data_IF_536924220304
#
_entry.id   IF_536924220304
#
_cell.length_a   1.000
_cell.length_b   1.000
_cell.length_c   1.000
_cell.angle_alpha   90.00
_cell.angle_beta   90.00
_cell.angle_gamma   90.00
#
_symmetry.space_group_name_H-M   'P 1'
#
loop_
_entity.id
_entity.type
_entity.pdbx_description
1 polymer ?
#
# COMPACT_ATOMS: atom_id res chain seq x y z
N UNK A 1 -22.42 -0.16 2.96
CA UNK A 1 -22.43 0.65 2.37
C UNK A 1 -20.83 1.07 2.43
N UNK A 2 -20.16 1.28 3.23
CA UNK A 2 -19.19 2.36 3.19
C UNK A 2 -18.27 1.09 3.63
N UNK A 3 -18.12 0.00 4.05
CA UNK A 3 -17.28 -1.49 4.21
C UNK A 3 -16.88 -1.80 2.31
N UNK A 4 -18.04 -2.02 1.56
CA UNK A 4 -18.62 -1.69 0.02
C UNK A 4 -17.39 -0.79 -0.51
N UNK A 5 -17.32 0.20 -0.06
CA UNK A 5 -16.58 1.54 -0.99
C UNK A 5 -15.35 1.73 -1.09
N UNK A 6 -14.66 1.64 0.80
CA UNK A 6 -13.51 0.90 1.57
C UNK A 6 -13.01 0.30 0.18
N UNK A 7 -13.60 -1.59 0.18
CA UNK A 7 -13.27 -2.36 -0.62
C UNK A 7 -13.01 -2.18 -2.05
N UNK A 8 -13.87 -1.45 -2.45
CA UNK A 8 -13.98 -1.03 -3.75
C UNK A 8 -12.88 -0.30 -4.05
N UNK A 9 -12.69 0.99 -3.26
CA UNK A 9 -11.17 1.96 -3.70
C UNK A 9 -9.84 1.38 -3.50
N UNK A 10 -9.90 0.34 -2.51
CA UNK A 10 -8.57 -0.21 -2.29
C UNK A 10 -8.16 -1.08 -3.25
N UNK A 11 -9.80 -2.04 -4.20
CA UNK A 11 -9.13 -3.09 -5.41
C UNK A 11 -8.83 -1.69 -6.05
N UNK A 12 -9.61 -0.62 -6.77
CA UNK A 12 -9.11 -0.01 -7.61
C UNK A 12 -7.56 0.76 -7.77
N UNK A 13 -7.14 1.38 -6.81
CA UNK A 13 -5.95 1.90 -6.20
C UNK A 13 -4.97 0.73 -6.32
N UNK A 14 -5.15 -0.66 -5.65
CA UNK A 14 -4.24 -1.37 -6.29
C UNK A 14 -4.24 -1.64 -7.63
N UNK A 15 -5.32 -2.35 -8.50
CA UNK A 15 -4.90 -2.29 -9.89
C UNK A 15 -4.41 -1.26 -10.64
N UNK A 16 -4.95 -0.50 -10.51
CA UNK A 16 -4.16 0.75 -10.55
C UNK A 16 -2.33 0.96 -10.62
N UNK A 17 -1.92 0.95 -9.31
CA UNK A 17 -0.42 0.98 -9.30
C UNK A 17 0.24 -0.48 -10.06
N UNK A 18 -0.61 -1.92 -9.80
CA UNK A 18 -0.18 -3.10 -9.99
C UNK A 18 0.00 -2.67 -12.09
N UNK A 19 -0.58 -2.23 -12.28
CA UNK A 19 -0.82 -2.17 -13.84
C UNK A 19 0.30 -1.27 -14.29
N UNK A 20 0.42 -0.02 -13.82
CA UNK A 20 1.20 1.14 -13.94
C UNK A 20 3.07 0.59 -13.55
N UNK A 21 2.59 -0.18 -12.27
CA UNK A 21 3.86 -0.54 -12.08
C UNK A 21 4.81 -1.54 -13.51
N UNK A 22 3.94 -2.71 -13.81
CA UNK A 22 4.36 -3.14 -15.06
C UNK A 22 4.36 -2.77 -16.36
N UNK A 23 3.64 -2.00 -16.49
CA UNK A 23 3.75 -0.93 -18.04
C UNK A 23 4.60 0.07 -18.09
N UNK A 24 4.73 0.71 -16.80
CA UNK A 24 5.90 2.17 -16.81
C UNK A 24 6.99 1.64 -17.36
N UNK A 25 7.68 0.50 -17.39
CA UNK A 25 9.22 -0.39 -17.74
C UNK A 25 9.08 -0.15 -19.72
N UNK A 26 7.96 -0.91 -20.03
CA UNK A 26 7.44 -1.10 -20.93
C UNK A 26 7.12 0.25 -22.23
N UNK A 27 6.76 1.03 -21.59
CA UNK A 27 6.24 2.54 -21.82
C UNK A 27 7.01 3.67 -21.88
N UNK A 28 7.83 3.41 -21.21
CA UNK A 28 9.07 4.42 -21.01
C UNK A 28 10.22 4.28 -20.85
N UNK A 29 11.06 5.03 -21.76
CA UNK A 29 12.86 4.36 -21.75
C UNK A 29 13.26 5.32 -20.88
N UNK A 30 13.60 4.39 -19.58
CA UNK A 30 14.54 5.13 -18.41
C UNK A 30 15.70 5.66 -18.89
N UNK A 31 15.60 6.86 -19.46
CA UNK A 31 16.93 7.73 -19.88
C UNK A 31 16.87 8.29 -18.31
N UNK A 32 18.50 8.51 -18.08
CA UNK A 32 19.22 9.02 -16.83
C UNK A 32 19.11 10.08 -16.63
N UNK A 33 17.74 10.75 -15.74
CA UNK A 33 17.32 12.68 -15.55
C UNK A 33 15.94 12.60 -15.88
N UNK A 34 14.96 11.93 -16.56
CA UNK A 34 13.85 11.72 -16.50
C UNK A 34 13.01 12.41 -15.72
N UNK A 35 12.19 13.54 -15.26
CA UNK A 35 11.31 13.61 -14.31
C UNK A 35 10.01 12.66 -14.04
N UNK A 36 9.65 12.40 -12.85
CA UNK A 36 9.16 11.28 -12.38
C UNK A 36 7.72 11.38 -12.87
N UNK A 37 6.73 10.27 -13.64
CA UNK A 37 5.50 10.68 -14.69
C UNK A 37 4.62 11.19 -13.52
N UNK A 38 3.85 12.36 -14.01
CA UNK A 38 2.78 12.72 -13.23
C UNK A 38 2.02 11.37 -12.53
N UNK A 39 1.50 10.52 -13.29
CA UNK A 39 0.64 9.08 -13.19
C UNK A 39 1.46 8.56 -11.48
N UNK A 40 2.66 8.72 -11.57
CA UNK A 40 3.39 7.99 -10.03
C UNK A 40 2.96 8.83 -8.90
N UNK A 41 3.32 10.41 -9.50
CA UNK A 41 2.88 11.36 -8.18
C UNK A 41 1.42 11.04 -7.51
N UNK A 42 0.40 10.74 -8.51
CA UNK A 42 -1.05 10.51 -8.34
C UNK A 42 -0.77 9.88 -7.63
N UNK A 43 -0.41 8.46 -8.03
CA UNK A 43 -0.63 6.94 -7.69
C UNK A 43 0.28 6.96 -5.90
N UNK A 44 1.36 7.61 -5.80
CA UNK A 44 2.08 7.73 -4.65
C UNK A 44 0.67 8.41 -3.78
N UNK A 45 -0.07 9.15 -3.68
CA UNK A 45 -0.93 10.02 -2.91
C UNK A 45 -2.44 9.18 -2.63
N UNK A 46 -2.67 8.17 -3.69
CA UNK A 46 -3.81 7.19 -3.55
C UNK A 46 -3.12 6.20 -2.67
N UNK A 47 -1.93 5.81 -2.83
CA UNK A 47 -1.36 4.24 -2.04
C UNK A 47 -1.31 4.71 -0.54
N UNK A 48 -0.88 6.57 0.02
CA UNK A 48 -0.53 6.50 0.82
C UNK A 48 -2.51 6.53 1.95
N UNK A 49 -3.09 7.03 0.94
CA UNK A 49 -5.00 7.30 0.90
C UNK A 49 -5.05 5.20 1.92
N UNK A 50 -4.63 4.93 0.59
CA UNK A 50 -4.94 3.28 0.82
C UNK A 50 -4.31 2.73 1.64
N UNK A 51 -3.26 2.91 2.06
CA UNK A 51 -2.83 2.60 3.56
C UNK A 51 -3.39 2.99 4.68
N UNK A 52 -3.82 3.65 4.60
CA UNK A 52 -4.87 4.68 5.71
C UNK A 52 -5.65 4.04 6.05
N UNK A 53 -6.57 3.77 4.85
CA UNK A 53 -7.83 2.95 4.71
C UNK A 53 -7.47 1.40 5.45
N UNK A 54 -6.42 1.46 4.82
CA UNK A 54 -6.28 -0.51 5.47
C UNK A 54 -5.65 -1.00 6.34
N UNK A 55 -4.89 0.09 7.05
CA UNK A 55 -4.32 0.31 8.40
C UNK A 55 -5.86 0.47 9.23
N UNK A 56 -6.71 1.58 9.03
CA UNK A 56 -7.83 1.28 9.87
C UNK A 56 -8.78 -0.05 10.18
N UNK A 57 -9.56 -0.67 8.57
CA UNK A 57 -9.78 -2.05 8.96
C UNK A 57 -8.84 -2.96 9.17
N UNK A 58 -8.25 -3.06 9.26
CA UNK A 58 -6.94 -4.30 9.37
C UNK A 58 -6.70 -4.18 11.31
N UNK A 59 -6.84 -2.93 11.71
CA UNK A 59 -6.59 -2.67 12.84
C UNK A 59 -7.97 -3.06 13.68
N UNK A 60 -8.74 -2.81 13.01
CA UNK A 60 -10.83 -3.60 13.62
C UNK A 60 -10.35 -5.01 13.67
N UNK A 61 -10.23 -5.41 12.21
CA UNK A 61 -10.09 -6.90 12.10
C UNK A 61 -9.18 -7.87 13.56
N UNK A 62 -8.16 -6.69 13.25
CA UNK A 62 -7.05 -7.63 14.65
C UNK A 62 -7.38 -7.57 15.89
N UNK A 63 -8.78 -6.16 16.52
CA UNK A 63 -9.15 -6.17 17.69
C UNK A 63 -10.23 -6.83 18.22
N UNK A 64 -10.63 -7.36 17.02
CA UNK A 64 -11.65 -8.47 16.87
C UNK A 64 -11.08 -9.69 17.48
N UNK A 65 -10.16 -10.04 16.55
CA UNK A 65 -9.34 -11.27 16.48
C UNK A 65 -8.76 -11.62 17.58
N UNK A 66 -7.86 -10.55 18.21
CA UNK A 66 -7.30 -10.65 19.67
C UNK A 66 -8.26 -10.95 20.57
N UNK A 67 -9.23 -10.87 20.30
CA UNK A 67 -10.52 -11.34 21.30
C UNK A 67 -11.17 -12.61 22.01
N UNK A 68 -10.93 -13.22 20.35
CA UNK A 68 -11.55 -14.13 19.96
C UNK A 68 -10.92 -15.35 20.17
N UNK A 69 -11.02 -17.01 20.02
CA UNK A 69 -11.12 -18.49 20.04
C UNK A 69 -9.91 -18.60 19.33
N UNK A 70 -10.57 -18.10 17.64
CA UNK A 70 -9.59 -18.64 16.16
C UNK A 70 -8.15 -18.16 16.17
N UNK A 71 -7.37 -19.36 15.97
CA UNK A 71 -6.22 -19.20 15.94
C UNK A 71 -6.09 -18.57 14.35
N UNK A 72 -7.11 -19.03 13.34
CA UNK A 72 -6.70 -18.94 11.53
C UNK A 72 -7.19 -17.37 11.59
N UNK A 73 -8.17 -16.58 11.98
CA UNK A 73 -8.38 -15.47 12.65
C UNK A 73 -7.46 -14.60 12.77
N UNK A 74 -6.47 -14.79 14.07
CA UNK A 74 -5.96 -14.31 14.59
C UNK A 74 -4.52 -14.17 13.85
N UNK A 75 -4.09 -15.28 13.06
CA UNK A 75 -3.20 -15.33 12.26
C UNK A 75 -3.16 -14.22 10.79
N UNK A 76 -4.37 -14.17 10.45
CA UNK A 76 -4.60 -13.34 9.01
C UNK A 76 -5.06 -11.90 9.33
N UNK A 77 -5.84 -11.89 10.52
CA UNK A 77 -5.97 -10.75 11.13
C UNK A 77 -4.35 -9.34 11.51
N UNK A 78 -3.65 -10.33 12.66
CA UNK A 78 -2.26 -9.82 12.51
C UNK A 78 -1.32 -10.02 11.44
N UNK A 79 -0.98 -10.57 10.32
CA UNK A 79 -0.21 -10.80 9.34
C UNK A 79 -0.69 -9.45 8.14
N UNK A 80 -2.23 -8.83 8.33
CA UNK A 80 -2.84 -8.17 7.36
C UNK A 80 -2.17 -6.58 8.18
N UNK A 81 -2.72 -6.55 9.08
CA UNK A 81 -2.09 -5.42 10.26
C UNK A 81 -0.78 -5.07 9.74
N UNK A 82 0.17 -5.79 10.23
CA UNK A 82 1.38 -5.80 10.36
C UNK A 82 2.27 -5.28 8.98
N UNK A 83 1.60 -6.24 8.06
CA UNK A 83 2.27 -5.94 6.51
C UNK A 83 1.58 -4.42 6.64
N UNK A 84 0.40 -4.08 6.39
CA UNK A 84 -0.41 -2.32 5.94
C UNK A 84 0.45 -1.90 7.18
N UNK A 85 1.32 -2.32 8.70
CA UNK A 85 1.85 -0.99 9.14
C UNK A 85 3.08 -0.97 8.38
N UNK A 86 3.39 -2.05 8.33
CA UNK A 86 4.86 -1.66 8.17
C UNK A 86 4.83 -1.03 6.53
N UNK A 87 4.22 -1.29 5.32
CA UNK A 87 4.53 -0.85 4.46
C UNK A 87 4.02 0.85 4.52
N UNK A 88 2.81 0.99 5.52
CA UNK A 88 2.91 2.60 5.68
C UNK A 88 4.08 3.14 6.29
N UNK A 89 4.79 2.62 7.29
CA UNK A 89 5.95 3.24 7.56
C UNK A 89 6.94 3.44 6.79
N UNK A 90 7.19 2.17 5.76
CA UNK A 90 8.25 2.55 4.34
C UNK A 90 7.95 3.73 3.75
N UNK A 91 6.21 3.74 3.16
CA UNK A 91 6.02 4.85 2.80
C UNK A 91 6.83 5.95 2.95
N UNK A 92 5.93 6.23 4.42
CA UNK A 92 6.60 7.72 5.42
C UNK A 92 8.61 7.96 5.54
N UNK A 93 8.68 6.48 5.65
CA UNK A 93 10.33 6.92 5.87
C UNK A 93 10.40 6.90 4.39
N UNK A 94 10.41 6.40 3.18
CA UNK A 94 10.91 6.68 1.68
C UNK A 94 10.39 8.31 1.16
N UNK A 95 9.19 8.85 1.80
CA UNK A 95 8.93 9.38 1.21
C UNK A 95 8.86 10.93 2.05
N UNK A 96 9.33 10.87 3.44
CA UNK A 96 10.35 12.04 4.26
C UNK A 96 12.08 11.62 4.51
N UNK A 97 12.51 10.66 3.57
CA UNK A 97 14.44 10.39 3.76
C UNK A 97 14.88 11.04 4.53
N UNK A 98 15.13 11.61 5.62
CA UNK A 98 15.63 12.36 6.20
C UNK A 98 17.16 11.62 6.67
N UNK A 99 18.28 12.34 5.44
CA UNK A 99 19.66 11.55 5.86
C UNK A 99 20.27 12.61 6.87
N UNK A 100 20.36 12.14 8.13
CA UNK A 100 21.12 12.87 9.64
C UNK A 100 22.41 13.20 8.91
N UNK A 101 22.93 12.62 7.80
CA UNK A 101 24.98 12.38 7.42
C UNK A 101 25.26 13.36 6.40
N UNK A 102 24.25 13.53 5.07
CA UNK A 102 24.95 13.91 4.16
C UNK A 102 23.60 15.07 3.76
N UNK A 103 22.47 15.55 4.09
CA UNK A 103 22.01 16.89 3.48
C UNK A 103 21.37 16.78 1.96
N UNK A 104 21.50 15.52 1.02
CA UNK A 104 21.03 15.33 0.30
C UNK A 104 19.76 14.24 0.09
N UNK A 105 18.69 14.72 -0.63
CA UNK A 105 17.19 13.64 -0.53
C UNK A 105 17.19 13.42 -1.49
N UNK A 106 17.24 12.14 -1.70
CA UNK A 106 16.97 10.98 -2.64
C UNK A 106 16.12 9.68 -2.39
N UNK A 107 14.71 10.07 -2.42
CA UNK A 107 14.10 8.78 -2.42
C UNK A 107 14.85 6.91 -2.77
N UNK A 108 14.61 6.38 -2.09
CA UNK A 108 15.71 4.78 -2.42
C UNK A 108 14.48 4.03 -3.33
N UNK A 109 15.28 3.84 -4.51
CA UNK A 109 14.03 3.17 -5.86
C UNK A 109 13.78 1.59 -4.91
N UNK A 110 15.11 1.32 -4.40
CA UNK A 110 14.44 -0.27 -3.82
C UNK A 110 13.42 -0.45 -2.71
N UNK A 111 13.00 0.63 -2.03
CA UNK A 111 12.02 1.17 -1.23
C UNK A 111 10.57 1.10 -2.00
N UNK A 112 10.77 1.85 -2.88
CA UNK A 112 9.59 1.97 -3.41
C UNK A 112 8.85 0.83 -4.66
N UNK A 113 9.92 -0.43 -5.03
CA UNK A 113 9.54 -1.25 -5.71
C UNK A 113 9.27 -2.21 -4.78
N UNK A 114 9.53 -2.19 -3.34
CA UNK A 114 8.62 -3.11 -2.33
C UNK A 114 7.03 -2.67 -1.90
N UNK A 115 7.19 -1.33 -1.89
CA UNK A 115 5.61 -0.69 -1.76
C UNK A 115 4.54 -1.15 -2.53
N UNK A 116 5.57 -0.68 -4.03
CA UNK A 116 4.69 -0.63 -5.56
C UNK A 116 4.17 -2.61 -5.70
N UNK A 117 5.11 -3.47 -5.16
CA UNK A 117 4.46 -4.63 -5.67
C UNK A 117 3.58 -5.09 -4.28
N UNK A 118 3.91 -4.97 -2.93
CA UNK A 118 3.28 -5.39 -1.67
C UNK A 118 1.64 -4.39 -1.29
N UNK A 119 2.03 -3.31 -2.10
CA UNK A 119 0.62 -2.20 -1.21
C UNK A 119 -0.87 -2.84 -2.60
N UNK A 120 -0.51 -2.91 -3.33
CA UNK A 120 -1.51 -3.73 -4.14
C UNK A 120 -1.62 -5.11 -4.35
N UNK A 121 -1.09 -6.06 -3.50
CA UNK A 121 -1.06 -7.15 -3.32
C UNK A 121 -2.48 -7.16 -1.74
N UNK A 122 -1.92 -5.86 -0.87
CA UNK A 122 -2.66 -6.11 0.11
C UNK A 122 -3.79 -5.14 -0.09
N UNK A 123 -4.12 -4.54 -0.77
CA UNK A 123 -4.98 -4.03 -1.36
C UNK A 123 -6.72 -4.80 -1.88
N UNK A 124 -5.92 -5.30 -3.00
CA UNK A 124 -7.02 -5.82 -4.17
C UNK A 124 -7.37 -7.13 -2.90
N UNK A 125 -6.56 -8.05 -2.25
CA UNK A 125 -7.12 -8.61 -1.56
C UNK A 125 -8.15 -7.87 0.01
N UNK A 126 -7.34 -7.37 0.59
CA UNK A 126 -8.29 -6.64 1.38
C UNK A 126 -9.70 -6.36 0.83
N UNK A 127 -9.95 -5.77 -0.75
CA UNK A 127 -10.55 -4.86 -1.29
C UNK A 127 -11.97 -5.72 -1.49
N UNK A 128 -11.60 -7.01 -1.94
CA UNK A 128 -12.47 -8.03 -2.52
C UNK A 128 -12.86 -8.81 -1.06
N UNK A 129 -12.39 -8.65 0.10
CA UNK A 129 -12.95 -9.17 1.13
C UNK A 129 -14.11 -8.32 1.58
N UNK A 130 -13.35 -7.25 2.06
CA UNK A 130 -14.79 -6.52 2.18
C UNK A 130 -15.86 -6.06 1.58
N UNK A 131 -15.30 -6.23 0.10
CA UNK A 131 -17.06 -6.11 -0.81
C UNK A 131 -17.53 -7.43 -0.36
N UNK A 132 -17.13 -8.70 -0.42
CA UNK A 132 -17.94 -9.89 -0.29
C UNK A 132 -18.82 -10.43 1.50
N UNK A 133 -17.48 -9.50 2.29
CA UNK A 133 -18.12 -9.55 3.65
C UNK A 133 -19.46 -8.70 4.22
N UNK A 134 -20.03 -7.55 2.98
CA UNK A 134 -20.84 -6.63 3.35
C UNK A 134 -22.18 -6.23 2.55
#
# INVERSE_FOLDING_TARGET
MVKRLAGLSLAIVGAAVAVHFVLDPLIYEWAEGDDTPIAWIILDWLMALGLAIALWVTFEAKRAADAGPDLREYLIANTQFYLAAALALLLVWNAVQIDWAAGDQTPDGQVWVVIDVLAPLLFVTLGLRLWNES
#
